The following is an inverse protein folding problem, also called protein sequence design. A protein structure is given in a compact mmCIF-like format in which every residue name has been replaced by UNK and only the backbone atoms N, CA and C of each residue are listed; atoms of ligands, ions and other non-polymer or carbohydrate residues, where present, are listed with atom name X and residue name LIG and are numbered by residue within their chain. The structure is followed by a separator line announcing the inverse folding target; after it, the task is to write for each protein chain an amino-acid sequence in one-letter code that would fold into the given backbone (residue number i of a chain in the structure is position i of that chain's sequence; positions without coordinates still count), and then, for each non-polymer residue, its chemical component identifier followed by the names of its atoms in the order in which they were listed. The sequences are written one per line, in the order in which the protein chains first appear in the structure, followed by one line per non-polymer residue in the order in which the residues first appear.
data_IF_532630578738
#
_entry.id   IF_532630578738
#
_cell.length_a   1.000
_cell.length_b   1.000
_cell.length_c   1.000
_cell.angle_alpha   90.00
_cell.angle_beta   90.00
_cell.angle_gamma   90.00
#
_symmetry.space_group_name_H-M   'P 1'
#
loop_
_entity.id
_entity.type
_entity.pdbx_description
1 polymer ?
#
# COMPACT_ATOMS: atom_id res chain seq x y z
N UNK A 1 33.65 15.51 12.22
CA UNK A 1 32.09 15.07 11.62
C UNK A 1 31.95 14.51 13.24
N UNK A 2 32.74 14.16 14.06
CA UNK A 2 32.76 12.95 15.08
C UNK A 2 31.82 13.77 16.31
N UNK A 3 31.61 15.03 16.65
CA UNK A 3 30.78 15.86 17.21
C UNK A 3 29.46 15.68 17.01
N UNK A 4 29.09 15.83 15.96
CA UNK A 4 27.72 15.75 15.02
C UNK A 4 27.28 14.65 16.49
N UNK A 5 27.37 13.24 15.85
CA UNK A 5 26.85 12.06 16.31
C UNK A 5 26.96 12.13 17.99
N UNK A 6 27.80 12.69 18.51
CA UNK A 6 27.90 12.64 19.70
C UNK A 6 27.23 13.68 20.57
N UNK A 7 27.16 14.45 19.96
CA UNK A 7 26.20 15.60 20.46
C UNK A 7 24.15 15.31 20.10
N UNK A 8 24.50 14.26 19.07
CA UNK A 8 22.66 14.05 18.70
C UNK A 8 22.36 12.62 19.91
N UNK A 9 22.96 12.07 19.92
CA UNK A 9 23.17 10.75 21.11
C UNK A 9 22.74 11.43 22.32
N UNK A 10 23.59 12.42 22.52
CA UNK A 10 23.09 12.90 24.00
C UNK A 10 21.98 13.74 23.89
N UNK A 11 21.71 14.67 22.99
CA UNK A 11 20.33 15.08 22.95
C UNK A 11 18.96 14.49 22.50
N UNK A 12 18.94 13.10 21.94
CA UNK A 12 17.94 12.40 21.61
C UNK A 12 17.83 11.10 22.85
N UNK A 13 18.75 11.17 23.85
CA UNK A 13 18.25 10.20 25.22
C UNK A 13 17.11 10.02 25.50
N UNK A 14 16.85 8.76 25.98
CA UNK A 14 15.16 9.41 26.22
C UNK A 14 15.05 9.94 27.90
N UNK A 15 14.48 10.73 27.54
CA UNK A 15 14.59 11.73 28.83
C UNK A 15 14.98 13.12 28.47
N UNK A 16 15.71 13.39 27.27
CA UNK A 16 16.17 14.59 27.21
C UNK A 16 15.51 15.93 26.97
N UNK A 17 14.99 16.76 27.09
CA UNK A 17 14.60 18.04 25.98
C UNK A 17 15.57 18.70 25.24
N UNK A 18 15.44 18.44 23.68
CA UNK A 18 17.22 18.83 23.31
C UNK A 18 16.94 20.25 23.17
N UNK A 19 15.30 21.12 23.25
CA UNK A 19 15.54 22.46 23.24
C UNK A 19 16.21 22.93 24.50
N UNK A 20 16.88 22.60 25.37
CA UNK A 20 17.26 22.63 26.50
C UNK A 20 18.81 22.60 26.61
N UNK A 21 19.39 21.99 25.59
CA UNK A 21 20.56 22.24 25.55
C UNK A 21 21.77 22.96 24.92
N UNK A 22 22.13 24.32 25.13
CA UNK A 22 22.58 25.32 24.55
C UNK A 22 23.51 24.86 23.59
N UNK A 23 24.73 23.56 23.58
CA UNK A 23 25.31 23.37 22.47
C UNK A 23 24.44 22.91 21.42
N UNK A 24 23.64 22.36 21.79
CA UNK A 24 22.95 21.83 20.73
C UNK A 24 22.53 22.87 19.87
N UNK A 25 21.43 23.82 20.31
CA UNK A 25 21.42 25.26 19.84
C UNK A 25 22.30 25.68 19.34
N UNK A 26 22.96 26.25 19.17
CA UNK A 26 24.54 26.59 18.73
C UNK A 26 24.92 25.77 17.54
N UNK A 27 24.78 24.60 18.21
CA UNK A 27 25.11 23.44 16.98
C UNK A 27 24.44 23.50 15.52
N UNK A 28 23.03 23.97 15.96
CA UNK A 28 21.91 24.05 15.23
C UNK A 28 22.28 24.99 14.38
N UNK A 29 22.96 26.14 14.62
CA UNK A 29 23.48 27.33 13.48
C UNK A 29 24.18 27.10 12.56
N UNK A 30 25.00 26.11 12.65
CA UNK A 30 26.08 25.75 11.97
C UNK A 30 25.94 24.65 10.86
N UNK A 31 25.28 23.66 11.63
CA UNK A 31 25.20 22.29 10.73
C UNK A 31 23.98 22.44 10.13
N UNK A 32 23.22 21.95 9.12
CA UNK A 32 22.00 21.87 7.76
C UNK A 32 21.88 20.58 8.13
N UNK A 33 22.71 19.86 8.56
CA UNK A 33 21.93 18.07 8.92
C UNK A 33 21.04 17.89 9.86
N UNK A 34 21.91 18.80 10.86
CA UNK A 34 21.24 18.52 12.44
C UNK A 34 19.97 19.76 12.58
N UNK A 35 19.98 20.56 11.89
CA UNK A 35 18.76 21.19 11.90
C UNK A 35 17.49 20.58 10.77
N UNK A 36 17.67 19.67 9.60
CA UNK A 36 17.04 18.98 9.28
C UNK A 36 16.39 18.05 9.97
N UNK A 37 17.02 17.55 10.80
CA UNK A 37 16.68 15.96 12.14
C UNK A 37 15.88 16.60 12.52
N UNK A 38 16.19 17.64 13.26
CA UNK A 38 15.61 18.69 14.42
C UNK A 38 14.35 19.21 13.84
N UNK A 39 13.69 19.60 12.61
CA UNK A 39 12.66 19.76 11.76
C UNK A 39 12.06 18.79 12.07
N UNK A 40 12.43 17.64 11.49
CA UNK A 40 11.83 16.10 11.56
C UNK A 40 10.91 15.69 12.75
N UNK A 41 11.74 15.76 13.55
CA UNK A 41 11.50 15.36 15.21
C UNK A 41 9.90 16.05 15.89
N UNK A 42 10.45 17.73 15.34
CA UNK A 42 9.23 18.42 16.03
C UNK A 42 7.59 18.22 14.65
N UNK A 43 8.34 18.08 13.61
CA UNK A 43 7.20 17.27 13.11
C UNK A 43 6.06 16.13 13.91
N UNK A 44 7.17 15.02 13.95
CA UNK A 44 6.46 13.63 14.38
C UNK A 44 5.81 14.06 15.40
N UNK A 45 6.43 15.20 16.80
CA UNK A 45 6.07 15.54 17.81
C UNK A 45 4.81 16.22 17.91
N UNK A 46 4.43 16.59 16.85
CA UNK A 46 3.24 17.92 17.11
C UNK A 46 2.23 16.89 15.88
N UNK A 47 2.26 15.36 15.36
CA UNK A 47 2.20 14.42 14.49
C UNK A 47 1.40 13.61 16.19
N UNK A 48 2.22 13.12 16.91
CA UNK A 48 2.35 12.42 18.40
C UNK A 48 0.85 13.29 18.89
N UNK A 49 1.05 14.44 19.52
CA UNK A 49 0.42 15.34 20.17
C UNK A 49 -0.94 15.59 19.47
N UNK A 50 -1.32 15.39 18.21
CA UNK A 50 -2.62 15.52 17.62
C UNK A 50 -3.19 14.50 17.96
N UNK A 51 -2.39 13.03 17.81
CA UNK A 51 -2.92 11.88 17.91
C UNK A 51 -3.51 11.43 19.47
N UNK A 52 -2.53 12.30 20.43
CA UNK A 52 -2.82 12.04 22.21
C UNK A 52 -4.14 12.76 22.29
N UNK A 53 -4.56 13.73 21.57
CA UNK A 53 -6.05 14.29 21.68
C UNK A 53 -7.26 13.70 21.50
N UNK A 54 -6.89 12.02 20.52
CA UNK A 54 -8.08 11.23 20.12
C UNK A 54 -8.62 10.60 21.53
N UNK A 55 -9.41 10.32 21.76
CA UNK A 55 -9.83 9.93 23.35
C UNK A 55 -10.00 8.07 22.86
N UNK A 56 -8.91 7.31 22.58
CA UNK A 56 -8.92 5.90 22.73
C UNK A 56 -8.82 5.78 24.47
N UNK A 57 -9.83 5.47 24.78
CA UNK A 57 -10.06 4.78 26.12
C UNK A 57 -9.50 3.46 26.22
N UNK A 58 -8.47 3.03 26.45
CA UNK A 58 -7.91 1.74 26.89
C UNK A 58 -8.38 1.71 28.21
N UNK A 59 -9.37 1.08 28.11
CA UNK A 59 -9.40 -0.01 29.59
C UNK A 59 -8.48 0.03 30.58
N UNK A 60 -8.28 1.09 31.80
CA UNK A 60 -7.11 1.31 32.34
C UNK A 60 -6.74 -0.14 32.80
N UNK A 61 -5.78 0.02 33.46
CA UNK A 61 -4.75 -1.33 34.44
C UNK A 61 -6.12 -1.56 35.46
N UNK A 62 -6.73 -0.66 36.08
CA UNK A 62 -7.50 -0.81 37.41
C UNK A 62 -9.07 -1.29 37.09
N UNK A 63 -9.30 -1.10 35.69
CA UNK A 63 -10.73 -1.99 35.52
C UNK A 63 -10.17 -3.30 35.64
N UNK A 64 -9.13 -3.86 34.89
CA UNK A 64 -8.51 -5.31 34.83
C UNK A 64 -8.39 -5.86 36.37
N UNK A 65 -7.72 -4.57 37.28
CA UNK A 65 -7.51 -5.38 38.60
C UNK A 65 -8.85 -5.43 39.63
N UNK A 66 -10.13 -4.30 39.12
CA UNK A 66 -11.16 -4.52 40.12
C UNK A 66 -12.14 -5.36 39.55
N UNK A 67 -12.15 -6.07 38.74
CA UNK A 67 -12.26 -7.31 37.90
C UNK A 67 -11.95 -8.66 38.50
N UNK A 68 -10.55 -8.55 38.88
CA UNK A 68 -9.66 -9.76 39.36
C UNK A 68 -10.45 -9.88 41.14
N UNK A 69 -10.27 -8.34 41.61
CA UNK A 69 -10.68 -8.34 42.89
C UNK A 69 -12.09 -8.95 42.83
N UNK A 70 -12.98 -8.70 42.61
CA UNK A 70 -14.15 -8.64 42.53
C UNK A 70 -15.13 -10.16 42.81
N UNK A 71 -13.87 -10.98 41.06
CA UNK A 71 -14.48 -12.56 41.46
C UNK A 71 -13.55 -13.18 42.49
N UNK A 72 -12.13 -12.68 43.32
CA UNK A 72 -11.74 -13.07 44.55
C UNK A 72 -13.21 -13.32 45.83
N UNK A 73 -13.70 -11.91 45.85
CA UNK A 73 -14.54 -11.94 46.49
C UNK A 73 -15.77 -12.64 46.50
N UNK A 74 -16.06 -13.05 45.38
CA UNK A 74 -16.95 -13.58 45.25
C UNK A 74 -17.03 -15.38 45.48
N UNK A 75 -15.66 -15.67 45.56
CA UNK A 75 -15.24 -16.90 45.50
C UNK A 75 -15.39 -17.31 47.16
N UNK A 76 -14.70 -16.26 47.57
CA UNK A 76 -14.61 -16.57 49.11
C UNK A 76 -16.44 -16.80 49.91
N UNK A 77 -17.25 -15.75 49.39
CA UNK A 77 -18.81 -15.70 49.66
C UNK A 77 -19.30 -16.87 49.06
N UNK A 78 -19.09 -17.66 48.20
CA UNK A 78 -19.82 -19.14 48.04
C UNK A 78 -19.31 -20.27 48.89
N UNK A 79 -18.11 -20.27 49.50
CA UNK A 79 -17.69 -20.95 50.83
C UNK A 79 -18.44 -20.97 52.20
N UNK A 80 -18.60 -19.40 52.26
CA UNK A 80 -19.35 -19.16 53.51
C UNK A 80 -21.02 -19.86 53.74
N UNK A 81 -21.70 -19.75 52.10
CA UNK A 81 -23.20 -20.05 52.07
C UNK A 81 -23.07 -21.64 52.07
N UNK A 82 -22.05 -22.68 52.13
CA UNK A 82 -22.17 -23.88 52.43
C UNK A 82 -22.27 -24.31 53.50
N UNK A 83 -22.72 -23.52 54.65
CA UNK A 83 -22.89 -24.23 56.47
C UNK A 83 -24.03 -23.62 57.08
N UNK A 84 -24.93 -23.33 56.19
CA UNK A 84 -26.39 -22.99 56.87
C UNK A 84 -27.61 -23.20 55.44
N UNK A 85 -28.25 -24.55 55.95
CA UNK A 85 -28.92 -24.66 55.47
C UNK A 85 -30.17 -25.78 56.56
N UNK A 86 -31.43 -25.47 56.71
CA UNK A 86 -32.62 -26.32 56.13
C UNK A 86 -33.78 -25.44 55.97
N UNK A 87 -34.69 -25.59 55.06
CA UNK A 87 -35.88 -24.94 54.96
C UNK A 87 -35.87 -23.50 53.99
N UNK A 88 -36.73 -24.52 52.50
CA UNK A 88 -37.01 -23.79 51.87
C UNK A 88 -37.66 -24.19 50.33
N UNK A 89 -38.46 -25.43 50.70
CA UNK A 89 -38.94 -26.14 49.10
C UNK A 89 -39.84 -25.53 48.29
N UNK A 90 -40.14 -24.21 48.63
CA UNK A 90 -41.43 -23.45 47.84
C UNK A 90 -41.15 -22.52 46.73
N UNK A 91 -39.99 -21.87 46.80
CA UNK A 91 -39.11 -21.06 46.30
C UNK A 91 -38.69 -21.80 44.97
N UNK A 92 -38.37 -22.82 44.77
CA UNK A 92 -37.41 -23.06 43.76
C UNK A 92 -38.38 -23.61 42.39
N UNK A 93 -39.41 -23.42 42.00
CA UNK A 93 -39.63 -23.97 40.51
C UNK A 93 -39.85 -22.38 39.80
N UNK A 94 -40.11 -20.83 40.69
CA UNK A 94 -39.93 -20.41 39.68
C UNK A 94 -38.58 -19.35 39.26
N UNK A 95 -38.12 -20.03 40.25
CA UNK A 95 -35.94 -19.46 40.18
C UNK A 95 -35.50 -20.26 39.04
N UNK A 96 -35.92 -21.62 39.11
CA UNK A 96 -35.63 -22.31 37.76
C UNK A 96 -36.28 -21.88 36.23
N UNK A 97 -37.41 -21.32 36.52
CA UNK A 97 -37.89 -20.88 35.35
C UNK A 97 -37.56 -19.30 34.59
N UNK A 98 -37.25 -19.05 35.95
CA UNK A 98 -36.52 -17.39 35.47
C UNK A 98 -34.66 -17.83 34.91
N UNK A 99 -34.01 -18.63 35.61
CA UNK A 99 -32.80 -19.27 35.29
C UNK A 99 -32.71 -19.79 33.73
N UNK A 100 -33.56 -20.65 33.71
CA UNK A 100 -33.97 -20.94 32.33
C UNK A 100 -34.44 -20.19 31.53
N UNK A 101 -34.98 -19.10 31.27
CA UNK A 101 -35.25 -18.15 30.07
C UNK A 101 -33.60 -17.15 30.26
N UNK A 102 -33.45 -16.82 31.22
CA UNK A 102 -32.12 -16.27 31.05
C UNK A 102 -30.94 -17.00 30.90
N UNK A 103 -30.64 -18.14 30.91
CA UNK A 103 -29.87 -19.54 30.54
C UNK A 103 -30.47 -19.45 29.06
N UNK A 104 -31.18 -19.10 28.31
CA UNK A 104 -31.88 -19.45 27.11
C UNK A 104 -31.74 -18.21 26.30
N UNK A 105 -32.06 -16.93 26.85
CA UNK A 105 -31.53 -15.64 26.30
C UNK A 105 -29.99 -15.80 26.37
N UNK A 106 -29.22 -16.29 26.99
CA UNK A 106 -27.52 -16.52 26.79
C UNK A 106 -26.98 -17.28 26.24
N UNK A 107 -27.81 -17.96 25.71
CA UNK A 107 -27.29 -19.50 25.39
C UNK A 107 -27.88 -18.75 23.69
N UNK A 108 -29.23 -18.09 23.58
CA UNK A 108 -29.69 -17.16 22.26
C UNK A 108 -28.61 -16.17 21.44
N UNK A 109 -28.00 -15.30 22.61
CA UNK A 109 -27.07 -14.62 22.21
C UNK A 109 -25.40 -14.96 22.45
N UNK A 110 -25.43 -16.10 22.67
CA UNK A 110 -24.11 -16.71 22.76
C UNK A 110 -24.06 -17.54 21.18
N UNK A 111 -25.43 -17.78 20.68
CA UNK A 111 -25.44 -18.62 19.32
C UNK A 111 -25.67 -17.57 17.93
N UNK A 112 -25.72 -16.39 19.03
CA UNK A 112 -25.83 -15.34 17.52
C UNK A 112 -24.52 -15.02 17.66
N UNK A 113 -23.36 -14.96 18.86
CA UNK A 113 -22.36 -14.41 18.53
C UNK A 113 -21.29 -15.48 17.92
N UNK A 114 -21.74 -16.44 17.29
CA UNK A 114 -20.90 -17.48 16.73
C UNK A 114 -20.66 -17.32 15.14
N UNK A 115 -19.39 -17.51 14.80
CA UNK A 115 -18.93 -16.94 13.44
C UNK A 115 -19.44 -17.53 12.41
N UNK A 116 -20.11 -16.39 11.98
CA UNK A 116 -20.83 -16.72 10.45
C UNK A 116 -20.15 -17.37 9.32
N UNK A 117 -21.09 -18.59 9.44
CA UNK A 117 -20.85 -18.74 7.45
C UNK A 117 -20.75 -18.17 6.43
N UNK A 118 -19.74 -17.80 5.58
CA UNK A 118 -19.88 -17.37 4.59
C UNK A 118 -19.95 -18.09 3.14
N UNK A 119 -21.03 -17.34 2.58
CA UNK A 119 -21.97 -17.78 1.52
C UNK A 119 -20.90 -17.10 0.61
N UNK A 120 -21.38 -17.34 -1.06
CA UNK A 120 -20.57 -16.72 -2.16
C UNK A 120 -21.79 -15.58 -2.14
N UNK A 121 -21.12 -14.52 -2.51
CA UNK A 121 -22.16 -13.00 -2.95
C UNK A 121 -22.28 -13.04 -1.39
N UNK A 122 -21.86 -13.17 -0.31
CA UNK A 122 -21.79 -12.20 1.29
C UNK A 122 -20.79 -11.58 1.22
N UNK A 123 -21.59 -9.85 1.92
CA UNK A 123 -20.70 -9.34 2.06
C UNK A 123 -20.62 -9.09 4.06
N UNK A 124 -19.22 -8.99 4.42
CA UNK A 124 -19.14 -8.85 5.51
C UNK A 124 -18.38 -7.34 5.82
N UNK A 125 -19.03 -6.69 6.61
CA UNK A 125 -18.81 -5.00 7.02
C UNK A 125 -18.63 -4.98 8.56
N UNK A 126 -17.44 -4.26 8.98
CA UNK A 126 -17.05 -4.23 10.30
C UNK A 126 -16.66 -2.64 10.26
N UNK A 127 -16.82 -1.86 10.91
CA UNK A 127 -16.90 -0.30 11.65
C UNK A 127 -16.45 -0.38 12.64
N UNK A 128 -16.60 -0.94 13.45
CA UNK A 128 -16.49 -0.14 15.30
C UNK A 128 -16.06 -1.81 15.96
N UNK A 129 -16.86 -2.40 15.53
CA UNK A 129 -16.21 -3.92 16.14
C UNK A 129 -16.03 -5.04 14.91
N UNK A 130 -15.01 -5.98 15.43
CA UNK A 130 -14.38 -6.81 14.41
C UNK A 130 -15.31 -7.85 14.79
N UNK A 131 -15.74 -8.48 12.81
CA UNK A 131 -16.47 -9.26 12.73
C UNK A 131 -15.81 -10.86 12.86
N UNK A 132 -16.28 -11.41 13.03
CA UNK A 132 -15.41 -13.39 12.55
C UNK A 132 -16.74 -14.19 11.63
N UNK A 133 -15.96 -14.50 11.03
CA UNK A 133 -16.64 -15.39 9.70
C UNK A 133 -15.68 -16.57 9.94
N UNK A 134 -16.50 -17.75 9.61
CA UNK A 134 -15.80 -18.97 8.87
C UNK A 134 -16.56 -19.71 7.49
N UNK A 135 -15.37 -19.90 6.06
CA UNK A 135 -15.63 -20.63 5.44
C UNK A 135 -15.75 -22.44 5.14
N UNK A 136 -16.51 -22.90 4.40
CA UNK A 136 -17.37 -23.76 4.44
C UNK A 136 -15.81 -25.43 4.59
N UNK A 137 -14.65 -24.94 4.11
CA UNK A 137 -13.40 -25.96 4.15
C UNK A 137 -12.54 -25.39 5.21
N UNK A 138 -13.06 -24.58 6.80
CA UNK A 138 -12.59 -24.42 8.17
C UNK A 138 -11.58 -23.09 8.14
N UNK A 139 -11.52 -22.57 6.93
CA UNK A 139 -10.81 -21.00 6.53
C UNK A 139 -11.28 -20.17 7.79
N UNK A 140 -10.87 -19.47 8.95
CA UNK A 140 -11.23 -18.53 9.70
C UNK A 140 -10.67 -17.30 9.81
N UNK A 141 -11.68 -16.30 9.43
CA UNK A 141 -11.34 -14.79 8.90
C UNK A 141 -12.19 -14.01 9.93
N UNK A 142 -11.25 -12.89 10.42
CA UNK A 142 -11.91 -11.91 11.46
C UNK A 142 -10.92 -10.44 10.47
N UNK A 143 -12.30 -9.84 10.48
CA UNK A 143 -12.43 -8.40 9.22
C UNK A 143 -12.42 -7.36 10.61
N UNK A 144 -11.61 -6.83 11.19
CA UNK A 144 -11.20 -5.66 12.19
C UNK A 144 -12.09 -4.94 11.93
N UNK A 145 -11.38 -4.21 10.38
CA UNK A 145 -11.93 -2.70 9.76
C UNK A 145 -12.24 -3.17 8.12
N UNK A 146 -12.97 -2.51 7.72
CA UNK A 146 -13.77 -1.90 6.24
C UNK A 146 -14.77 -3.26 5.96
N UNK A 147 -14.69 -3.37 4.71
CA UNK A 147 -15.78 -4.52 3.62
C UNK A 147 -15.05 -5.82 3.34
N UNK A 148 -15.25 -7.00 3.34
CA UNK A 148 -14.97 -8.16 2.81
C UNK A 148 -15.89 -8.61 2.02
N UNK A 149 -15.64 -9.30 1.09
CA UNK A 149 -17.17 -9.74 0.08
C UNK A 149 -16.55 -11.46 -0.39
N UNK A 150 -16.99 -12.21 0.06
CA UNK A 150 -17.24 -13.99 -0.48
C UNK A 150 -17.31 -13.88 -2.42
N UNK A 151 -16.28 -13.42 -3.03
CA UNK A 151 -16.27 -13.25 -4.54
C UNK A 151 -16.61 -14.55 -5.53
N UNK A 152 -15.90 -15.60 -5.27
CA UNK A 152 -16.22 -16.89 -5.48
C UNK A 152 -15.70 -18.11 -4.26
N UNK A 153 -16.53 -19.07 -4.27
CA UNK A 153 -16.57 -20.24 -3.68
C UNK A 153 -16.77 -21.48 -4.58
N UNK A 154 -15.63 -22.56 -4.88
CA UNK A 154 -15.80 -24.08 -5.69
C UNK A 154 -14.54 -24.82 -4.27
N UNK A 155 -15.03 -25.54 -4.40
CA UNK A 155 -14.04 -26.65 -3.82
C UNK A 155 -12.83 -26.09 -4.00
N UNK A 156 -12.36 -26.16 -5.22
CA UNK A 156 -10.76 -26.16 -5.44
C UNK A 156 -9.89 -24.29 -5.18
N UNK A 157 -11.44 -23.43 -5.23
CA UNK A 157 -10.53 -22.25 -5.07
C UNK A 157 -11.52 -21.40 -4.60
N UNK A 158 -11.09 -20.63 -3.24
CA UNK A 158 -12.15 -19.64 -2.90
C UNK A 158 -11.37 -17.89 -2.89
N UNK A 159 -12.20 -17.08 -3.46
CA UNK A 159 -11.37 -15.73 -3.40
C UNK A 159 -12.23 -14.72 -3.09
N UNK A 160 -12.01 -14.30 -1.73
CA UNK A 160 -11.75 -12.95 -1.23
C UNK A 160 -12.05 -11.95 -1.91
N UNK A 161 -12.81 -10.62 -1.67
CA UNK A 161 -12.26 -9.00 -2.54
C UNK A 161 -12.25 -8.28 -1.17
N UNK A 162 -11.37 -7.50 -1.08
CA UNK A 162 -11.14 -6.68 -0.01
C UNK A 162 -10.33 -5.57 -0.32
N UNK A 163 -11.67 -4.44 -0.77
CA UNK A 163 -11.78 -3.13 -1.47
C UNK A 163 -11.03 -1.92 -0.47
N UNK A 164 -10.92 -2.19 0.63
CA UNK A 164 -10.74 -1.01 2.09
C UNK A 164 -10.33 -1.76 3.64
N UNK A 165 -9.69 -1.74 4.23
CA UNK A 165 -9.69 -2.24 5.59
C UNK A 165 -8.86 -3.14 5.74
N UNK A 166 -8.85 -4.32 7.25
CA UNK A 166 -8.00 -5.00 7.58
C UNK A 166 -8.22 -6.70 8.10
N UNK A 167 -7.88 -7.42 7.23
CA UNK A 167 -8.20 -9.45 7.18
C UNK A 167 -7.42 -9.82 7.85
N UNK A 168 -7.60 -10.29 9.12
CA UNK A 168 -6.77 -11.56 9.23
C UNK A 168 -7.66 -12.80 8.80
N UNK A 169 -6.60 -13.65 7.86
CA UNK A 169 -6.74 -15.17 7.76
C UNK A 169 -6.23 -15.75 8.21
N UNK A 170 -7.06 -17.37 8.87
CA UNK A 170 -5.69 -18.24 9.20
C UNK A 170 -6.99 -19.13 8.78
N UNK A 171 -5.74 -20.46 7.18
CA UNK A 171 -6.05 -21.06 6.36
C UNK A 171 -5.57 -22.24 7.03
N UNK A 172 -6.53 -23.20 7.31
CA UNK A 172 -6.00 -25.01 7.31
C UNK A 172 -5.54 -25.39 6.42
N UNK A 173 -4.58 -26.27 6.86
CA UNK A 173 -3.86 -27.12 5.78
C UNK A 173 -4.57 -27.37 4.23
N UNK A 174 -4.58 -26.62 3.50
CA UNK A 174 -5.84 -26.87 2.13
C UNK A 174 -5.43 -28.41 1.51
N UNK A 175 -6.46 -29.18 0.44
CA UNK A 175 -6.17 -30.36 0.18
C UNK A 175 -5.23 -29.61 -1.15
N UNK A 176 -4.19 -31.05 -1.76
CA UNK A 176 -3.57 -30.44 -2.47
C UNK A 176 -4.60 -30.00 -3.84
N UNK A 177 -3.96 -29.37 -4.51
CA UNK A 177 -4.56 -28.34 -5.79
C UNK A 177 -5.62 -26.92 -5.15
N UNK A 178 -6.11 -27.24 -3.84
CA UNK A 178 -7.05 -26.10 -3.60
C UNK A 178 -6.04 -24.90 -3.34
N UNK A 179 -6.83 -23.45 -3.49
CA UNK A 179 -6.14 -22.06 -3.41
C UNK A 179 -7.19 -21.28 -2.43
N UNK A 180 -6.65 -20.64 -1.55
CA UNK A 180 -7.22 -19.35 -1.05
C UNK A 180 -6.72 -18.21 -1.92
N UNK A 181 -7.22 -16.88 -2.50
CA UNK A 181 -6.67 -15.65 -2.30
C UNK A 181 -7.84 -14.77 -1.85
N UNK A 182 -6.82 -13.82 -1.40
CA UNK A 182 -7.46 -12.55 -0.60
C UNK A 182 -7.13 -11.70 -2.07
N UNK A 183 -7.78 -10.69 -2.57
CA UNK A 183 -8.01 -9.99 -4.04
C UNK A 183 -7.91 -8.05 -3.28
N UNK A 184 -7.15 -7.70 -3.55
CA UNK A 184 -7.50 -5.81 -3.25
C UNK A 184 -7.12 -5.38 -4.72
N UNK A 185 -7.32 -3.97 -4.80
CA UNK A 185 -7.47 -3.04 -5.53
C UNK A 185 -5.62 -3.86 -6.34
N UNK A 186 -4.82 -3.81 -5.63
CA UNK A 186 -3.46 -3.67 -5.81
C UNK A 186 -2.73 -5.28 -5.99
N UNK A 187 -3.12 -5.92 -5.75
CA UNK A 187 -2.76 -7.18 -5.29
C UNK A 187 -3.48 -8.39 -5.48
N UNK A 188 -3.39 -9.66 -5.84
CA UNK A 188 -4.04 -11.05 -5.48
C UNK A 188 -2.72 -11.44 -4.42
N UNK A 189 -3.39 -12.00 -3.52
CA UNK A 189 -2.89 -12.78 -2.31
C UNK A 189 -3.41 -14.17 -2.10
N UNK A 190 -2.11 -15.18 -2.55
CA UNK A 190 -2.86 -16.37 -2.83
C UNK A 190 -2.26 -17.81 -1.59
N UNK A 191 -2.93 -18.33 -1.00
CA UNK A 191 -2.61 -19.09 -0.10
C UNK A 191 -2.52 -21.00 0.04
N UNK A 192 -1.93 -22.06 0.38
CA UNK A 192 -2.52 -22.75 0.36
C UNK A 192 -2.72 -24.08 1.72
N UNK A 193 -2.01 -22.38 3.11
CA UNK A 193 -2.35 -23.38 4.21
C UNK A 193 -1.67 -22.35 5.13
N UNK A 194 -2.18 -21.11 5.57
CA UNK A 194 -1.24 -20.12 6.11
C UNK A 194 -2.08 -19.03 7.09
N UNK A 195 -1.01 -18.46 8.04
CA UNK A 195 -1.78 -17.70 8.95
C UNK A 195 -1.50 -16.34 8.60
N UNK A 196 -1.89 -15.39 8.16
CA UNK A 196 -1.84 -14.12 7.55
C UNK A 196 -2.43 -13.14 7.77
N UNK A 197 -2.07 -11.76 7.59
CA UNK A 197 -3.15 -10.35 7.54
C UNK A 197 -2.42 -9.69 6.31
N UNK A 198 -4.17 -9.30 5.30
CA UNK A 198 -3.83 -8.21 4.58
C UNK A 198 -4.23 -6.80 5.33
N UNK A 199 -3.99 -5.66 5.05
CA UNK A 199 -4.05 -4.34 5.24
C UNK A 199 -4.19 -4.00 3.74
N UNK A 200 -5.46 -3.44 3.71
CA UNK A 200 -5.51 -2.53 2.30
C UNK A 200 -6.05 -0.81 2.94
N UNK A 201 -4.96 0.38 2.57
CA UNK A 201 -5.27 1.61 2.53
C UNK A 201 -5.74 2.33 1.49
N UNK A 202 -5.74 3.54 1.16
CA UNK A 202 -6.20 4.10 -0.07
C UNK A 202 -4.98 4.45 -1.01
N UNK A 203 -3.68 3.77 -0.39
CA UNK A 203 -2.35 3.93 -1.26
C UNK A 203 -2.29 2.80 -1.65
N UNK A 204 -2.05 1.27 -0.38
CA UNK A 204 -1.09 0.08 -0.54
C UNK A 204 -2.03 -0.76 0.00
N UNK A 205 -1.51 -2.22 -0.55
CA UNK A 205 -1.81 -3.26 0.53
C UNK A 205 -0.64 -3.84 0.71
N UNK A 206 -0.66 -3.77 2.17
CA UNK A 206 0.48 -4.55 3.05
C UNK A 206 0.11 -6.30 3.54
N UNK A 207 0.66 -7.06 3.24
CA UNK A 207 0.80 -7.91 3.76
C UNK A 207 1.64 -8.76 4.58
N UNK A 208 1.22 -9.13 6.02
CA UNK A 208 1.87 -10.29 6.86
C UNK A 208 1.82 -11.29 7.28
N UNK A 209 2.78 -11.90 6.96
CA UNK A 209 2.91 -13.52 6.93
C UNK A 209 3.54 -13.72 8.79
N UNK A 210 2.60 -14.70 9.48
CA UNK A 210 2.75 -15.43 10.45
C UNK A 210 3.22 -16.46 10.42
N UNK A 211 2.62 -17.70 9.73
CA UNK A 211 2.45 -19.16 9.73
C UNK A 211 2.67 -19.15 8.21
N UNK A 212 4.00 -20.12 7.66
CA UNK A 212 3.65 -20.29 5.91
C UNK A 212 4.00 -19.65 5.32
N UNK A 213 3.53 -19.70 3.97
CA UNK A 213 4.11 -18.82 3.17
C UNK A 213 2.82 -18.32 1.95
N UNK A 214 3.09 -17.15 1.34
CA UNK A 214 2.28 -16.25 0.65
C UNK A 214 2.71 -15.97 -0.51
N UNK A 215 1.62 -16.38 -1.61
CA UNK A 215 2.56 -15.88 -2.54
C UNK A 215 1.05 -14.36 -2.82
N UNK A 216 2.20 -13.11 -3.63
CA UNK A 216 1.50 -12.05 -3.79
C UNK A 216 1.78 -11.51 -5.28
N UNK A 217 0.96 -11.55 -5.79
CA UNK A 217 0.66 -11.33 -7.33
C UNK A 217 -0.24 -9.54 -7.52
N UNK A 218 1.35 -8.82 -7.25
CA UNK A 218 0.96 -7.10 -8.00
C UNK A 218 0.01 -7.07 -9.02
N UNK A 219 -1.51 -6.18 -8.91
CA UNK A 219 -2.34 -5.56 -10.28
C UNK A 219 -0.72 -5.08 -11.22
N UNK A 220 -1.47 -5.03 -11.90
CA UNK A 220 -0.62 -4.42 -13.51
C UNK A 220 0.43 -5.38 -14.13
N UNK A 221 0.49 -5.30 -15.17
CA UNK A 221 1.43 -6.12 -16.14
C UNK A 221 3.34 -5.89 -15.85
N UNK A 222 3.81 -6.50 -15.69
CA UNK A 222 5.24 -6.83 -15.82
C UNK A 222 5.87 -6.70 -13.90
N UNK A 223 5.16 -6.56 -13.46
CA UNK A 223 4.87 -6.39 -11.60
C UNK A 223 5.61 -8.07 -11.44
N UNK A 224 7.14 -8.10 -10.81
CA UNK A 224 6.98 -9.20 -10.05
C UNK A 224 6.60 -10.10 -9.11
N UNK A 225 6.05 -11.61 -9.25
CA UNK A 225 5.58 -12.04 -8.38
C UNK A 225 6.00 -12.14 -7.62
N UNK A 226 5.85 -12.29 -5.37
CA UNK A 226 6.66 -11.87 -4.50
C UNK A 226 6.17 -13.46 -3.44
N UNK A 227 7.18 -13.67 -2.75
CA UNK A 227 6.86 -14.65 -2.03
C UNK A 227 7.07 -14.33 -0.67
N UNK A 228 6.20 -14.55 0.20
CA UNK A 228 6.52 -13.47 1.39
C UNK A 228 6.48 -14.69 2.17
N UNK A 229 7.45 -14.89 3.29
CA UNK A 229 7.59 -15.89 4.42
C UNK A 229 6.88 -15.61 5.79
N UNK A 230 6.66 -16.68 6.31
CA UNK A 230 6.45 -16.30 8.16
C UNK A 230 7.43 -15.39 8.57
N UNK A 231 6.75 -14.41 9.59
CA UNK A 231 7.74 -13.14 9.70
C UNK A 231 8.31 -12.01 8.86
N UNK A 232 7.75 -11.95 7.69
CA UNK A 232 8.00 -10.97 6.59
C UNK A 232 6.67 -9.98 6.62
N UNK A 233 7.05 -9.41 5.72
CA UNK A 233 6.18 -8.28 5.32
C UNK A 233 6.29 -7.39 4.14
N UNK A 234 5.54 -7.38 3.31
CA UNK A 234 5.44 -7.16 1.77
C UNK A 234 4.24 -5.45 1.70
N UNK A 235 5.17 -4.97 1.08
CA UNK A 235 3.88 -3.54 0.61
C UNK A 235 4.05 -3.02 -0.66
N UNK A 236 2.58 -3.27 -1.18
CA UNK A 236 2.37 -3.37 -2.56
C UNK A 236 1.70 -1.78 -2.66
N UNK A 237 1.98 -1.21 -3.66
CA UNK A 237 1.63 -0.13 -3.81
C UNK A 237 0.63 -0.27 -4.77
N UNK A 238 -0.18 0.66 -5.80
CA UNK A 238 -0.67 0.49 -7.08
C UNK A 238 0.00 0.19 -8.17
N UNK A 239 -0.27 0.03 -9.01
CA UNK A 239 -0.02 0.31 -10.41
C UNK A 239 0.92 1.06 -11.04
N UNK A 240 0.14 2.34 -10.68
CA UNK A 240 0.48 3.77 -10.51
C UNK A 240 1.04 4.03 -10.27
N UNK A 241 1.57 3.73 -8.97
CA UNK A 241 2.39 4.38 -7.92
C UNK A 241 3.84 3.69 -8.57
N UNK A 242 3.90 2.34 -8.60
CA UNK A 242 4.82 1.60 -9.22
C UNK A 242 6.19 2.14 -10.48
N UNK A 243 4.80 2.58 -11.12
CA UNK A 243 5.08 3.04 -12.80
C UNK A 243 5.85 4.28 -12.72
N UNK A 244 5.22 5.09 -11.24
CA UNK A 244 6.05 6.88 -11.72
C UNK A 244 6.84 6.38 -10.34
N UNK A 245 7.15 5.10 -9.61
CA UNK A 245 8.86 4.73 -8.87
C UNK A 245 9.31 4.65 -9.97
N UNK A 246 9.47 4.05 -10.95
CA UNK A 246 10.20 3.56 -12.37
C UNK A 246 10.47 4.44 -13.18
N UNK A 247 9.56 5.62 -13.39
CA UNK A 247 10.17 6.41 -14.37
C UNK A 247 10.82 7.60 -13.39
N UNK A 248 10.37 8.09 -12.18
CA UNK A 248 11.59 8.67 -11.27
C UNK A 248 12.86 8.19 -11.40
N UNK A 249 12.98 7.07 -11.22
CA UNK A 249 14.09 6.15 -11.01
C UNK A 249 15.02 5.80 -12.44
N UNK A 250 14.14 5.95 -13.42
CA UNK A 250 14.70 6.27 -14.77
C UNK A 250 15.70 7.48 -14.83
N UNK A 251 14.77 8.50 -14.75
CA UNK A 251 15.04 9.93 -14.94
C UNK A 251 16.55 9.83 -14.34
N UNK A 252 16.68 9.63 -13.14
CA UNK A 252 17.63 9.73 -12.46
C UNK A 252 18.96 9.20 -12.66
N UNK A 253 18.85 7.96 -12.77
CA UNK A 253 19.79 7.07 -13.82
C UNK A 253 20.47 8.00 -15.05
N UNK A 254 19.29 8.28 -16.09
CA UNK A 254 19.68 9.37 -16.90
C UNK A 254 20.47 10.10 -16.70
N UNK A 255 20.15 11.25 -15.65
CA UNK A 255 20.64 12.19 -14.91
C UNK A 255 21.93 12.19 -14.80
N UNK A 256 22.47 10.30 -14.51
CA UNK A 256 23.58 10.28 -13.79
C UNK A 256 24.73 9.50 -15.08
N UNK A 257 24.35 9.46 -16.20
CA UNK A 257 24.57 8.68 -17.49
C UNK A 257 24.27 7.11 -17.26
N UNK A 258 23.92 6.87 -15.85
CA UNK A 258 23.35 5.31 -15.97
C UNK A 258 23.12 4.55 -16.78
N UNK A 259 22.90 4.50 -18.25
CA UNK A 259 22.28 4.06 -19.30
C UNK A 259 21.75 3.03 -19.19
N UNK A 260 22.61 1.61 -18.46
CA UNK A 260 22.20 0.54 -18.58
C UNK A 260 21.20 0.04 -17.55
N UNK A 261 21.10 1.10 -16.01
CA UNK A 261 20.19 0.70 -14.76
C UNK A 261 18.87 1.60 -15.93
N UNK A 262 18.86 2.59 -16.63
CA UNK A 262 18.00 3.36 -17.09
C UNK A 262 17.37 2.25 -18.31
N UNK A 263 17.92 1.64 -18.80
CA UNK A 263 17.55 1.02 -20.27
C UNK A 263 16.65 -0.52 -19.23
N UNK A 264 17.56 -0.79 -17.99
CA UNK A 264 16.04 -1.66 -17.33
C UNK A 264 15.51 -1.43 -16.89
N UNK A 265 14.80 -0.10 -16.52
CA UNK A 265 13.69 0.42 -15.66
C UNK A 265 12.85 0.66 -16.98
N UNK A 266 13.59 1.19 -17.88
CA UNK A 266 12.55 1.58 -19.57
C UNK A 266 12.24 -0.25 -20.05
N UNK A 267 12.98 -0.92 -19.54
CA UNK A 267 12.09 -2.23 -20.37
C UNK A 267 10.74 -2.65 -18.84
N UNK A 268 10.94 -2.47 -17.92
CA UNK A 268 9.50 -2.62 -17.04
C UNK A 268 9.00 -1.64 -17.57
N UNK A 269 9.29 -0.54 -17.62
CA UNK A 269 7.82 0.81 -17.76
C UNK A 269 7.23 0.19 -18.76
N UNK A 270 7.50 0.05 -20.10
CA UNK A 270 6.90 -0.92 -21.33
C UNK A 270 6.55 -2.31 -20.85
N UNK A 271 6.93 -2.91 -20.42
CA UNK A 271 6.03 -4.53 -19.63
C UNK A 271 4.96 -4.14 -18.70
N UNK A 272 5.09 -3.13 -17.93
CA UNK A 272 4.03 -2.39 -17.36
C UNK A 272 3.24 -1.28 -17.92
N UNK A 273 3.37 -1.17 -18.84
CA UNK A 273 2.41 -0.24 -19.35
C UNK A 273 1.25 -0.53 -20.24
N UNK A 274 0.04 -0.41 -20.30
CA UNK A 274 -1.41 -1.07 -20.34
C UNK A 274 -1.96 0.06 -21.50
N UNK A 275 -1.84 1.55 -21.73
CA UNK A 275 -2.08 2.45 -22.56
C UNK A 275 -0.99 2.37 -23.24
N UNK A 276 -1.48 3.37 -24.48
CA UNK A 276 -1.32 3.95 -25.46
C UNK A 276 -0.11 4.51 -25.30
N UNK A 277 -0.25 5.64 -24.48
CA UNK A 277 0.61 6.87 -23.97
C UNK A 277 1.21 6.67 -23.29
N UNK A 278 1.31 5.74 -22.14
CA UNK A 278 2.55 5.27 -20.91
C UNK A 278 3.34 4.57 -22.03
N UNK A 279 3.02 3.96 -22.97
CA UNK A 279 4.20 3.20 -23.98
C UNK A 279 4.89 3.96 -24.93
N UNK A 280 4.22 5.31 -25.14
CA UNK A 280 4.52 6.44 -25.81
C UNK A 280 5.96 7.24 -24.93
N UNK A 281 5.69 7.48 -23.66
CA UNK A 281 6.78 7.67 -22.42
C UNK A 281 7.47 7.32 -22.79
N UNK A 282 7.83 5.84 -22.24
CA UNK A 282 8.88 4.74 -21.76
C UNK A 282 9.40 4.85 -23.32
N UNK A 283 9.02 4.51 -24.87
CA UNK A 283 10.10 4.89 -25.83
C UNK A 283 10.39 6.31 -25.56
N UNK A 284 10.25 7.43 -25.15
CA UNK A 284 10.78 8.40 -25.67
C UNK A 284 11.70 8.44 -24.75
N UNK A 285 11.97 7.94 -22.98
CA UNK A 285 12.49 7.71 -22.53
C UNK A 285 13.95 6.97 -22.84
N UNK A 286 13.39 5.45 -23.67
CA UNK A 286 14.62 4.69 -24.52
C UNK A 286 15.49 5.93 -25.71
N UNK A 287 14.28 6.70 -25.88
CA UNK A 287 15.16 7.21 -27.41
C UNK A 287 15.88 8.45 -27.20
N UNK A 288 15.56 8.90 -25.24
CA UNK A 288 16.48 9.60 -24.85
C UNK A 288 17.90 9.00 -24.32
N UNK A 289 17.76 8.19 -23.99
CA UNK A 289 19.04 7.25 -23.61
C UNK A 289 19.66 6.54 -24.75
N UNK A 290 19.71 6.51 -26.17
CA UNK A 290 19.94 6.08 -26.91
C UNK A 290 20.38 7.38 -27.59
N UNK A 291 19.80 8.74 -27.81
CA UNK A 291 20.56 9.73 -28.01
C UNK A 291 21.54 10.24 -27.15
N UNK A 292 21.68 10.16 -25.89
CA UNK A 292 22.92 10.59 -24.99
C UNK A 292 23.84 9.70 -25.58
N UNK A 293 23.36 8.79 -25.84
CA UNK A 293 24.91 7.23 -25.88
C UNK A 293 25.03 7.67 -27.41
N UNK A 294 24.61 8.05 -28.17
CA UNK A 294 25.45 8.85 -29.54
C UNK A 294 24.42 7.56 -30.89
N UNK A 295 23.92 6.37 -30.34
CA UNK A 295 23.33 6.09 -31.51
C UNK A 295 21.51 6.01 -31.63
N UNK A 296 22.10 7.36 -32.65
CA UNK A 296 21.02 8.04 -33.62
C UNK A 296 20.21 7.74 -34.06
N UNK A 297 20.40 7.16 -34.98
CA UNK A 297 19.54 6.36 -36.22
C UNK A 297 18.69 5.09 -35.03
N UNK A 298 18.86 4.54 -34.10
CA UNK A 298 17.83 4.03 -33.29
C UNK A 298 16.91 5.15 -32.59
N UNK A 299 17.64 6.47 -32.24
CA UNK A 299 16.93 7.09 -31.23
C UNK A 299 16.06 7.50 -32.22
N UNK A 300 16.17 7.69 -33.29
CA UNK A 300 15.28 8.32 -34.36
C UNK A 300 14.21 7.19 -34.38
N UNK A 301 14.61 6.25 -34.50
CA UNK A 301 13.48 5.78 -35.06
C UNK A 301 12.51 5.02 -33.83
N UNK A 302 13.15 5.31 -32.18
CA UNK A 302 12.00 5.22 -31.45
C UNK A 302 11.59 6.25 -31.19
N UNK A 303 11.44 7.84 -31.39
CA UNK A 303 11.19 8.77 -31.54
C UNK A 303 9.73 8.86 -32.45
N UNK A 304 10.09 7.95 -33.35
CA UNK A 304 9.07 7.87 -34.88
C UNK A 304 7.87 6.85 -34.09
N UNK A 305 8.29 5.75 -33.18
CA UNK A 305 7.03 5.15 -32.62
C UNK A 305 6.47 5.92 -31.66
N UNK A 306 6.92 7.13 -30.93
CA UNK A 306 6.23 7.91 -29.75
C UNK A 306 5.22 8.37 -31.05
N UNK A 307 5.64 9.02 -31.57
CA UNK A 307 4.54 9.89 -32.34
C UNK A 307 3.52 9.37 -33.37
N UNK A 308 3.34 8.47 -33.20
CA UNK A 308 2.99 7.07 -33.90
C UNK A 308 1.93 6.11 -32.43
N UNK A 309 2.12 6.39 -31.24
CA UNK A 309 1.82 5.79 -30.35
C UNK A 309 0.78 6.79 -29.74
N UNK A 310 1.26 8.57 -29.53
CA UNK A 310 0.63 9.21 -28.84
C UNK A 310 -0.86 9.84 -29.37
N UNK A 311 -1.90 9.48 -28.32
CA UNK A 311 -3.05 9.95 -28.94
C UNK A 311 -3.29 11.76 -29.17
N UNK A 312 -3.93 11.56 -30.40
CA UNK A 312 -4.44 12.72 -30.16
C UNK A 312 -5.29 14.12 -29.49
N UNK A 313 -4.42 15.10 -29.38
CA UNK A 313 -5.20 15.81 -27.95
C UNK A 313 -4.57 15.94 -26.65
N UNK A 314 -3.68 14.56 -26.56
CA UNK A 314 -2.86 15.01 -25.22
C UNK A 314 -0.92 15.53 -25.87
N UNK A 315 -1.01 16.87 -24.71
CA UNK A 315 -0.02 17.62 -24.68
C UNK A 315 1.17 17.87 -23.80
N UNK A 316 1.49 16.16 -22.91
CA UNK A 316 2.11 16.32 -21.93
C UNK A 316 3.63 17.21 -22.91
N UNK A 317 4.44 17.43 -22.09
CA UNK A 317 6.02 18.53 -22.40
C UNK A 317 6.89 17.46 -22.69
N UNK A 318 6.89 15.96 -22.12
CA UNK A 318 7.71 15.02 -22.50
C UNK A 318 7.24 14.60 -24.13
N UNK A 319 6.39 14.63 -24.23
CA UNK A 319 6.22 14.25 -25.52
C UNK A 319 6.37 15.56 -26.82
N UNK A 320 6.24 16.83 -26.36
CA UNK A 320 6.61 18.00 -27.21
C UNK A 320 8.18 17.55 -27.39
N UNK A 321 9.22 17.65 -26.19
CA UNK A 321 10.40 17.70 -26.02
C UNK A 321 10.89 15.98 -26.98
N UNK A 322 9.81 15.20 -27.02
CA UNK A 322 10.17 14.55 -28.32
C UNK A 322 10.07 14.14 -29.63
N UNK A 323 8.87 15.07 -29.77
CA UNK A 323 8.99 15.74 -31.20
C UNK A 323 9.96 16.83 -31.56
N UNK A 324 10.17 17.61 -31.05
CA UNK A 324 11.82 18.03 -31.23
C UNK A 324 12.90 17.91 -31.06
N UNK A 325 12.91 17.24 -30.41
CA UNK A 325 14.42 15.82 -31.05
C UNK A 325 14.27 14.98 -31.80
N UNK A 326 13.41 14.20 -32.14
CA UNK A 326 13.24 13.55 -33.81
C UNK A 326 13.95 14.78 -34.59
N UNK A 327 12.79 15.96 -34.85
CA UNK A 327 13.47 16.99 -35.84
C UNK A 327 14.46 17.45 -35.74
N UNK A 328 15.40 17.63 -34.76
CA UNK A 328 16.54 18.36 -34.20
C UNK A 328 17.72 17.11 -34.78
N UNK A 329 17.25 15.87 -34.14
CA UNK A 329 18.36 14.59 -34.84
C UNK A 329 18.03 14.50 -36.75
N UNK A 330 16.88 14.73 -37.14
CA UNK A 330 17.06 14.34 -38.66
C UNK A 330 17.47 15.36 -39.31
N UNK A 331 17.21 16.77 -38.89
CA UNK A 331 18.23 18.09 -39.45
C UNK A 331 19.37 17.68 -39.40
N UNK A 332 20.48 17.19 -38.94
CA UNK A 332 21.54 17.38 -38.31
C UNK A 332 21.94 16.03 -39.71
N UNK A 333 20.96 14.88 -39.98
CA UNK A 333 21.72 13.76 -41.31
C UNK A 333 21.10 14.71 -42.58
N UNK A 334 19.93 14.93 -42.25
CA UNK A 334 19.11 15.48 -43.77
C UNK A 334 18.03 16.48 -43.38
N UNK A 335 18.65 17.86 -43.58
CA UNK A 335 17.77 18.82 -43.22
C UNK A 335 16.54 19.35 -44.02
N UNK A 336 16.69 18.50 -45.05
CA UNK A 336 15.33 18.49 -46.01
C UNK A 336 14.31 17.94 -45.58
N UNK A 337 14.47 16.92 -44.56
CA UNK A 337 13.46 15.95 -44.08
C UNK A 337 13.04 16.35 -42.89
N UNK A 338 13.43 17.18 -42.09
CA UNK A 338 13.15 17.91 -40.64
C UNK A 338 12.45 18.70 -41.06
N UNK A 339 12.01 19.69 -41.89
CA UNK A 339 10.85 20.94 -41.90
C UNK A 339 9.55 20.11 -41.95
N UNK A 340 9.09 19.22 -42.41
CA UNK A 340 8.15 18.38 -42.44
C UNK A 340 7.75 17.86 -40.63
N UNK A 341 8.39 17.42 -40.25
CA UNK A 341 8.74 16.94 -38.96
C UNK A 341 8.42 18.22 -37.65
N UNK A 342 9.17 19.28 -37.79
CA UNK A 342 8.83 20.45 -37.45
C UNK A 342 7.43 21.08 -37.81
N UNK A 343 6.74 21.06 -38.71
CA UNK A 343 5.34 21.39 -39.00
C UNK A 343 4.27 20.20 -38.51
N UNK A 344 4.61 19.08 -38.05
CA UNK A 344 4.42 18.32 -37.22
C UNK A 344 4.27 18.71 -35.79
N UNK A 345 5.55 19.40 -35.86
CA UNK A 345 5.34 19.44 -33.64
C UNK A 345 4.59 20.82 -33.63
N UNK A 346 5.02 22.01 -34.64
CA UNK A 346 3.78 23.18 -34.78
C UNK A 346 2.32 22.64 -34.72
N UNK A 347 1.98 21.46 -35.30
CA UNK A 347 0.56 21.39 -35.42
C UNK A 347 0.28 20.96 -34.00
N UNK A 348 0.98 19.78 -33.45
CA UNK A 348 0.44 19.22 -32.35
C UNK A 348 0.74 19.87 -31.23
N UNK A 349 1.92 21.04 -31.08
CA UNK A 349 1.89 21.59 -30.15
C UNK A 349 2.05 23.37 -30.32
N UNK A 350 1.03 23.89 -30.60
CA UNK A 350 1.16 25.36 -31.34
C UNK A 350 1.54 25.97 -30.89
N UNK A 351 1.34 25.93 -28.78
CA UNK A 351 1.77 26.89 -28.06
C UNK A 351 2.65 26.47 -26.90
N UNK A 352 3.51 25.31 -27.34
CA UNK A 352 4.15 25.09 -26.90
C UNK A 352 5.42 24.98 -26.64
N UNK A 353 6.66 25.04 -25.84
CA UNK A 353 8.06 25.69 -25.81
C UNK A 353 8.98 25.60 -26.64
N UNK A 354 8.66 24.27 -27.85
CA UNK A 354 9.45 24.36 -28.92
C UNK A 354 9.12 24.88 -30.20
N UNK A 355 8.00 25.65 -30.02
CA UNK A 355 6.58 26.03 -30.82
C UNK A 355 7.31 27.28 -31.92
N UNK A 356 8.21 28.45 -31.28
CA UNK A 356 8.60 29.74 -32.08
C UNK A 356 9.97 29.00 -32.32
N UNK A 357 10.74 27.79 -32.17
CA UNK A 357 12.11 27.27 -32.81
C UNK A 357 10.98 26.45 -34.09
N UNK A 358 10.26 25.76 -33.80
CA UNK A 358 9.63 25.39 -35.46
C UNK A 358 8.93 26.14 -36.18
N UNK A 359 8.49 27.29 -35.68
CA UNK A 359 8.00 28.89 -36.72
C UNK A 359 9.09 28.72 -37.77
N UNK A 360 10.25 28.99 -37.05
CA UNK A 360 11.38 29.17 -37.48
C UNK A 360 12.16 28.31 -38.61
N UNK A 361 11.72 27.47 -38.20
CA UNK A 361 12.60 26.56 -38.87
C UNK A 361 11.77 25.78 -40.59
N UNK A 362 10.32 25.84 -39.70
CA UNK A 362 9.29 25.82 -40.90
C UNK A 362 9.49 26.85 -42.42
N UNK A 363 9.50 28.17 -41.62
CA UNK A 363 9.70 29.32 -42.78
C UNK A 363 11.39 29.34 -43.08
N UNK A 364 12.32 28.99 -43.00
CA UNK A 364 13.90 28.43 -43.38
C UNK A 364 13.67 27.69 -44.50
N UNK A 365 12.57 27.01 -44.64
CA UNK A 365 12.93 25.57 -45.59
C UNK A 365 12.23 25.78 -46.90
N UNK A 366 11.04 26.97 -46.78
CA UNK A 366 10.50 27.48 -47.92
C UNK A 366 11.86 28.62 -48.60
#
# INVERSE_FOLDING_TARGET
MNDCLALRDRCFAPGMDPSSDPEWAAHLQTCAECRLAHRGLAHVERALSELGQWPVSVPGFEAVASAAGSAARNQRRRQMVRRSAPFLYTGLATAALAAGLVAALLIGRARQLGPKLLSPGTELQATTEAKSAVLGNGVRIRLDVGTLKLAAATKESQSLLLPLGRVFVDVPKLAPGSTLSVRTPDAEVRVHGTRFQVIRTSRDTQVNVAEGVVEVRPEGLGRPVQTIRAGETATIGSAEAYREGLRQATLAALDHGEFAAAERQIAQLLGSSAEAGQKAEAQALLAWSLSARGKRAEAIARYRQVLTLMPEGQQPLWAENACAELAILVEQDHPKESAPLWAECLRRFPDGVHAAVARSRVHSSR
#
